data_IF_062152470612
#
_entry.id   IF_062152470612
#
_cell.length_a   1.000
_cell.length_b   1.000
_cell.length_c   1.000
_cell.angle_alpha   90.00
_cell.angle_beta   90.00
_cell.angle_gamma   90.00
#
_symmetry.space_group_name_H-M   'P 1'
#
loop_
_entity.id
_entity.type
_entity.pdbx_description
1 polymer ?
#
# COMPACT_ATOMS: atom_id res chain seq x y z
N UNK A 1 -13.57 16.17 49.98
CA UNK A 1 -12.76 15.66 49.92
C UNK A 1 -13.27 14.31 48.29
N UNK A 2 -14.28 14.17 49.12
CA UNK A 2 -14.24 12.15 48.29
C UNK A 2 -14.58 12.69 47.11
N UNK A 3 -15.38 13.65 46.87
CA UNK A 3 -15.18 14.25 45.23
C UNK A 3 -13.87 14.80 44.68
N UNK A 4 -12.99 15.77 44.99
CA UNK A 4 -11.65 15.40 44.54
C UNK A 4 -11.14 14.55 43.95
N UNK A 5 -10.90 13.35 45.17
CA UNK A 5 -10.58 12.27 45.01
C UNK A 5 -10.89 11.34 43.51
N UNK A 6 -12.22 11.18 43.44
CA UNK A 6 -13.00 10.66 42.46
C UNK A 6 -12.99 11.68 40.90
N UNK A 7 -12.97 12.77 41.08
CA UNK A 7 -12.51 13.30 39.58
C UNK A 7 -10.59 13.61 39.59
N UNK A 8 -10.06 13.24 40.11
CA UNK A 8 -8.92 13.29 39.60
C UNK A 8 -8.57 11.82 39.46
N UNK A 9 -9.40 10.90 39.73
CA UNK A 9 -8.90 9.48 39.31
C UNK A 9 -10.18 8.97 37.65
N UNK A 10 -10.84 10.12 37.89
CA UNK A 10 -11.17 9.92 36.20
C UNK A 10 -10.72 10.61 35.35
N UNK A 11 -9.79 11.85 35.89
CA UNK A 11 -8.81 12.46 34.99
C UNK A 11 -7.75 11.48 34.59
N UNK A 12 -7.32 10.57 35.46
CA UNK A 12 -6.14 10.14 35.37
C UNK A 12 -6.54 8.94 34.57
N UNK A 13 -7.64 8.20 34.72
CA UNK A 13 -8.07 7.47 33.46
C UNK A 13 -8.56 7.45 32.02
N UNK A 14 -8.87 8.82 31.73
CA UNK A 14 -9.05 9.69 30.69
C UNK A 14 -7.85 9.89 29.95
N UNK A 15 -6.69 10.26 31.02
CA UNK A 15 -5.09 10.43 30.41
C UNK A 15 -4.58 9.42 29.99
N UNK A 16 -4.88 8.21 30.37
CA UNK A 16 -4.07 7.13 30.15
C UNK A 16 -5.28 6.01 28.96
N UNK A 17 -6.08 6.30 29.08
CA UNK A 17 -7.33 5.65 27.66
C UNK A 17 -6.56 5.74 26.08
N UNK A 18 -5.89 4.09 26.02
CA UNK A 18 -5.48 4.06 24.70
C UNK A 18 -6.79 3.74 24.09
N UNK A 19 -6.76 4.09 22.57
CA UNK A 19 -7.85 3.50 21.43
C UNK A 19 -7.10 2.67 21.08
N UNK A 20 -6.98 1.10 21.39
CA UNK A 20 -6.76 0.01 20.89
C UNK A 20 -8.18 -0.33 19.96
N UNK A 21 -7.92 -0.97 18.42
CA UNK A 21 -9.13 -1.47 17.66
C UNK A 21 -8.87 -2.94 17.44
N UNK A 22 -9.05 -4.09 18.26
CA UNK A 22 -8.64 -5.12 17.32
C UNK A 22 -10.23 -5.51 16.95
N UNK A 23 -10.26 -6.01 15.49
CA UNK A 23 -11.55 -6.27 14.74
C UNK A 23 -11.68 -7.84 15.52
N UNK A 24 -10.86 -8.49 16.07
CA UNK A 24 -10.83 -10.43 16.60
C UNK A 24 -11.65 -10.46 17.40
N UNK A 25 -11.36 -9.19 18.41
CA UNK A 25 -11.62 -9.41 19.77
C UNK A 25 -13.39 -9.04 19.62
N UNK A 26 -13.96 -8.27 18.71
CA UNK A 26 -15.42 -8.17 18.55
C UNK A 26 -16.50 -9.15 17.95
N UNK A 27 -15.67 -10.18 17.86
CA UNK A 27 -16.03 -11.27 17.24
C UNK A 27 -16.61 -12.73 18.30
N UNK A 28 -17.52 -13.16 18.30
CA UNK A 28 -17.85 -14.36 19.13
C UNK A 28 -17.13 -15.40 19.29
N UNK A 29 -16.21 -16.34 20.09
CA UNK A 29 -15.20 -17.57 20.06
C UNK A 29 -15.49 -18.45 19.17
N UNK A 30 -17.41 -18.33 19.35
CA UNK A 30 -17.81 -19.33 18.68
C UNK A 30 -17.80 -19.21 17.18
N UNK A 31 -17.54 -18.13 16.45
CA UNK A 31 -18.08 -17.75 14.92
C UNK A 31 -16.90 -18.52 14.41
N UNK A 32 -17.54 -18.95 13.42
CA UNK A 32 -16.37 -19.49 11.91
C UNK A 32 -15.36 -17.97 11.85
N UNK A 33 -16.06 -16.99 11.61
CA UNK A 33 -14.77 -15.49 11.60
C UNK A 33 -14.15 -15.47 12.20
N UNK A 34 -14.08 -16.00 13.89
CA UNK A 34 -13.09 -15.58 14.76
C UNK A 34 -12.10 -16.93 14.58
N UNK A 35 -12.71 -18.03 14.41
CA UNK A 35 -11.30 -18.99 13.83
C UNK A 35 -10.75 -18.75 12.89
N UNK A 36 -11.08 -18.61 11.63
CA UNK A 36 -10.72 -17.47 10.47
C UNK A 36 -9.76 -16.96 10.69
N UNK A 37 -9.95 -15.81 11.39
CA UNK A 37 -9.08 -14.49 11.74
C UNK A 37 -7.76 -15.13 12.04
N UNK A 38 -8.59 -16.16 13.27
CA UNK A 38 -6.96 -16.39 14.36
C UNK A 38 -6.13 -17.53 13.41
N UNK A 39 -6.90 -18.26 12.71
CA UNK A 39 -5.96 -18.89 11.82
C UNK A 39 -5.07 -18.17 10.78
N UNK A 40 -5.45 -16.83 10.46
CA UNK A 40 -4.54 -16.32 9.41
C UNK A 40 -3.67 -15.56 9.95
N UNK A 41 -3.88 -15.03 11.78
CA UNK A 41 -3.13 -14.49 12.24
C UNK A 41 -1.96 -15.26 12.72
N UNK A 42 -2.30 -16.63 12.76
CA UNK A 42 -1.25 -17.85 13.08
C UNK A 42 -0.44 -18.23 12.35
N UNK A 43 -0.81 -18.44 11.08
CA UNK A 43 0.13 -19.11 9.73
C UNK A 43 1.07 -17.81 8.93
N UNK A 44 -0.12 -16.53 8.97
CA UNK A 44 0.85 -15.37 7.99
C UNK A 44 1.17 -14.10 8.90
N UNK A 45 1.92 -14.57 10.08
CA UNK A 45 3.02 -13.40 11.10
C UNK A 45 3.30 -12.70 10.14
N UNK A 46 3.82 -12.43 9.27
CA UNK A 46 4.75 -11.24 8.50
C UNK A 46 3.86 -10.24 7.51
N UNK A 47 2.64 -11.03 7.18
CA UNK A 47 1.59 -9.96 6.25
C UNK A 47 0.95 -9.10 7.01
N UNK A 48 0.88 -8.05 6.70
CA UNK A 48 0.06 -7.14 7.45
C UNK A 48 -0.89 -6.58 6.39
N UNK A 49 -1.40 -5.34 6.57
CA UNK A 49 -2.46 -5.08 5.89
C UNK A 49 -1.56 -4.56 4.54
N UNK A 50 -2.03 -4.54 3.51
CA UNK A 50 -1.90 -4.73 2.48
C UNK A 50 -2.51 -2.66 1.81
N UNK A 51 -1.65 -2.03 1.15
CA UNK A 51 -1.95 -1.22 0.79
C UNK A 51 -1.78 -0.68 -0.52
N UNK A 52 -2.39 0.32 -1.51
CA UNK A 52 -2.21 0.71 -2.34
C UNK A 52 -1.94 2.02 -3.04
N UNK A 53 -0.87 2.43 -3.24
CA UNK A 53 -0.63 4.10 -4.21
C UNK A 53 -1.36 3.81 -5.52
N UNK A 54 -1.94 4.79 -5.30
CA UNK A 54 -2.27 5.44 -7.11
C UNK A 54 -1.73 6.56 -7.08
N UNK A 55 -1.40 7.11 -8.76
CA UNK A 55 -0.67 7.77 -9.14
C UNK A 55 -1.38 8.58 -10.50
N UNK A 56 -1.49 9.52 -10.15
CA UNK A 56 -2.54 10.31 -11.47
C UNK A 56 -1.84 10.91 -12.47
N UNK A 57 -2.00 11.05 -13.81
CA UNK A 57 -1.40 11.80 -15.04
C UNK A 57 0.08 12.11 -15.06
N UNK A 58 -0.04 10.47 -14.95
CA UNK A 58 1.94 10.16 -15.02
C UNK A 58 2.45 10.14 -16.13
N UNK A 59 3.68 10.91 -16.69
CA UNK A 59 4.54 10.40 -17.37
C UNK A 59 5.38 9.59 -17.58
N UNK A 60 4.84 8.07 -17.48
CA UNK A 60 5.65 7.44 -17.14
C UNK A 60 7.26 6.85 -17.79
N UNK A 61 7.15 7.30 -19.03
CA UNK A 61 8.82 7.15 -19.50
C UNK A 61 9.28 8.31 -18.67
N UNK A 62 9.24 9.53 -18.70
CA UNK A 62 10.04 10.48 -17.86
C UNK A 62 9.92 10.24 -16.14
N UNK A 63 9.35 9.52 -15.63
CA UNK A 63 9.14 9.71 -14.23
C UNK A 63 9.58 8.26 -13.84
N UNK A 64 10.12 7.47 -14.59
CA UNK A 64 10.68 5.91 -14.27
C UNK A 64 11.78 6.23 -12.96
N UNK A 65 12.37 6.80 -13.13
CA UNK A 65 13.82 7.19 -11.81
C UNK A 65 12.93 7.85 -10.59
N UNK A 66 11.81 8.18 -10.62
CA UNK A 66 11.17 8.77 -9.67
C UNK A 66 10.11 7.68 -9.27
N UNK A 67 9.95 6.44 -9.82
CA UNK A 67 8.83 5.32 -9.20
C UNK A 67 10.20 4.13 -8.89
N UNK A 68 11.56 4.69 -9.38
CA UNK A 68 12.26 3.74 -9.05
C UNK A 68 12.73 4.13 -7.59
N UNK A 69 13.06 5.30 -7.29
CA UNK A 69 13.69 5.75 -5.96
C UNK A 69 12.42 5.76 -5.15
N UNK A 70 10.90 5.42 -5.22
CA UNK A 70 10.24 5.29 -4.45
C UNK A 70 10.17 4.06 -3.87
N UNK A 71 9.76 2.73 -4.99
CA UNK A 71 10.59 1.58 -4.87
C UNK A 71 11.14 1.31 -3.62
N UNK A 72 12.44 1.67 -3.97
CA UNK A 72 13.26 1.59 -3.28
C UNK A 72 13.61 2.61 -1.63
N UNK A 73 13.25 3.38 -1.49
CA UNK A 73 12.57 4.12 -0.54
C UNK A 73 11.66 3.43 0.35
N UNK A 74 10.32 2.88 -0.29
CA UNK A 74 9.31 2.04 0.14
C UNK A 74 10.17 0.52 0.88
N UNK A 75 11.23 0.09 0.16
CA UNK A 75 11.39 -1.21 0.59
C UNK A 75 12.37 -1.16 1.64
N UNK A 76 12.95 0.23 1.86
CA UNK A 76 13.89 0.58 2.87
C UNK A 76 13.25 0.73 4.30
N UNK A 77 11.79 0.84 3.95
CA UNK A 77 10.99 1.45 4.95
C UNK A 77 11.42 0.40 5.85
N UNK A 78 11.03 0.61 7.46
CA UNK A 78 11.07 -0.87 8.31
C UNK A 78 8.93 -1.10 8.82
N UNK A 79 8.26 -0.35 8.06
CA UNK A 79 7.33 -1.22 8.08
C UNK A 79 6.72 -1.33 7.21
N UNK A 80 7.65 -1.91 6.27
CA UNK A 80 7.21 -2.58 5.03
C UNK A 80 7.97 -3.93 4.46
N UNK A 81 6.81 -4.81 4.11
CA UNK A 81 7.19 -6.45 4.25
C UNK A 81 7.23 -7.00 2.89
N UNK A 82 6.52 -6.52 2.09
CA UNK A 82 6.57 -6.90 0.94
C UNK A 82 6.43 -5.56 -0.43
N UNK A 83 6.66 -5.63 -1.16
CA UNK A 83 6.32 -4.55 -2.63
C UNK A 83 6.53 -5.42 -3.51
N UNK A 84 5.60 -4.86 -4.23
CA UNK A 84 5.34 -5.76 -5.84
C UNK A 84 5.94 -4.77 -7.02
N UNK A 85 7.04 -4.91 -7.28
CA UNK A 85 8.29 -4.92 -8.03
C UNK A 85 7.71 -4.95 -9.56
N UNK A 86 7.43 -3.64 -9.84
CA UNK A 86 7.55 -3.31 -11.43
C UNK A 86 8.65 -3.20 -12.55
N UNK A 87 8.82 -4.26 -12.74
CA UNK A 87 10.26 -4.20 -13.69
C UNK A 87 10.22 -3.91 -15.31
N UNK A 88 10.13 -1.96 -15.40
CA UNK A 88 9.95 -1.60 -16.34
C UNK A 88 11.58 -1.33 -16.87
N UNK A 89 11.83 -1.63 -17.60
CA UNK A 89 13.28 -1.47 -18.77
C UNK A 89 13.06 0.18 -19.20
N UNK A 90 14.42 0.81 -19.16
CA UNK A 90 13.85 1.90 -19.47
C UNK A 90 14.22 2.38 -21.11
N UNK A 91 13.17 2.82 -21.31
CA UNK A 91 13.14 2.75 -22.68
C UNK A 91 12.99 4.11 -23.70
N UNK A 92 13.56 4.60 -24.52
CA UNK A 92 13.33 5.36 -24.97
C UNK A 92 11.69 6.24 -25.32
N UNK A 93 11.35 7.25 -25.57
CA UNK A 93 9.77 7.80 -25.15
C UNK A 93 8.86 7.02 -26.46
N UNK A 94 9.89 7.55 -27.74
CA UNK A 94 9.39 7.70 -29.17
C UNK A 94 8.85 5.34 -28.95
N UNK A 95 9.54 4.57 -28.41
CA UNK A 95 8.94 2.98 -28.47
C UNK A 95 8.11 3.21 -26.83
N UNK A 96 8.05 3.66 -25.63
CA UNK A 96 7.33 3.38 -24.56
C UNK A 96 6.27 2.45 -25.01
N UNK A 97 5.20 3.13 -25.80
CA UNK A 97 4.28 2.38 -26.01
C UNK A 97 3.53 1.14 -26.53
N UNK A 98 4.81 1.28 -27.51
CA UNK A 98 4.78 -0.19 -28.23
C UNK A 98 5.09 -1.24 -27.19
N UNK A 99 6.54 -0.66 -26.94
CA UNK A 99 6.98 -1.67 -25.76
C UNK A 99 6.62 -2.28 -24.31
N UNK A 100 5.50 -0.94 -23.85
CA UNK A 100 4.38 -1.07 -22.60
C UNK A 100 3.57 -2.14 -22.85
N UNK A 101 2.70 -2.24 -24.35
CA UNK A 101 1.59 -2.96 -24.95
C UNK A 101 2.62 -4.08 -25.14
N UNK A 102 3.36 -4.35 -25.63
CA UNK A 102 3.68 -5.49 -25.50
C UNK A 102 4.06 -6.69 -24.56
N UNK A 103 4.51 -6.00 -23.75
CA UNK A 103 5.46 -6.05 -21.94
C UNK A 103 3.89 -6.65 -21.85
N UNK A 104 2.66 -5.82 -21.33
CA UNK A 104 1.53 -6.08 -20.65
C UNK A 104 0.81 -7.37 -21.50
N UNK A 105 1.01 -7.68 -22.58
CA UNK A 105 0.61 -9.09 -22.76
C UNK A 105 1.58 -10.48 -22.84
N UNK A 106 2.88 -9.90 -22.49
CA UNK A 106 3.42 -11.20 -22.20
C UNK A 106 3.46 -11.86 -20.85
N UNK A 107 4.30 -13.14 -20.88
CA UNK A 107 3.91 -14.13 -19.97
C UNK A 107 4.61 -13.23 -18.61
N UNK A 108 5.47 -12.49 -18.70
CA UNK A 108 5.91 -11.69 -17.30
C UNK A 108 5.24 -10.11 -16.90
N UNK A 109 4.81 -9.85 -17.59
CA UNK A 109 3.97 -8.39 -17.74
C UNK A 109 2.52 -7.97 -17.70
N UNK A 110 1.70 -9.58 -18.23
CA UNK A 110 0.15 -9.60 -18.01
C UNK A 110 -0.15 -9.59 -16.63
N UNK A 111 0.47 -9.92 -15.35
CA UNK A 111 0.14 -9.38 -13.48
C UNK A 111 -0.24 -8.45 -13.34
N UNK A 112 0.50 -7.28 -14.53
CA UNK A 112 0.33 -5.75 -14.11
C UNK A 112 -0.55 -5.04 -14.74
N UNK A 113 -1.29 -5.71 -15.91
CA UNK A 113 -2.16 -4.92 -16.43
C UNK A 113 -3.21 -4.14 -15.61
N UNK A 114 -3.59 -4.63 -14.76
CA UNK A 114 -4.29 -4.19 -13.77
C UNK A 114 -4.20 -3.26 -12.84
N UNK A 115 -2.64 -2.72 -13.18
CA UNK A 115 -1.48 -1.85 -12.64
C UNK A 115 -1.62 -0.61 -13.74
N UNK A 116 -2.10 -0.61 -14.86
CA UNK A 116 -2.55 0.78 -15.21
C UNK A 116 -3.72 1.10 -15.53
N UNK A 117 -4.17 1.78 -15.60
CA UNK A 117 -5.15 2.67 -16.11
C UNK A 117 -5.56 3.43 -17.20
N UNK A 118 -5.90 2.79 -18.79
CA UNK A 118 -5.38 3.78 -19.84
C UNK A 118 -6.95 4.28 -20.11
N UNK A 119 -6.73 5.25 -21.23
CA UNK A 119 -8.36 6.38 -21.43
C UNK A 119 -8.82 5.39 -22.18
N UNK A 120 -8.25 4.55 -22.91
CA UNK A 120 -9.08 3.66 -24.00
C UNK A 120 -8.94 1.97 -23.40
N UNK A 121 -9.30 0.72 -24.54
CA UNK A 121 -9.08 -0.27 -23.97
C UNK A 121 -8.00 -0.69 -24.45
N UNK A 122 -6.82 -1.58 -23.46
CA UNK A 122 -5.92 -2.33 -24.04
C UNK A 122 -6.34 -3.32 -25.07
N UNK A 123 -5.26 -3.17 -26.29
CA UNK A 123 -5.88 -4.40 -27.25
C UNK A 123 -4.17 -4.98 -27.87
N UNK A 124 -3.93 -6.11 -27.81
CA UNK A 124 -3.27 -7.23 -27.70
C UNK A 124 -2.62 -6.46 -29.12
N UNK A 125 -1.00 -6.31 -29.43
CA UNK A 125 -0.24 -6.39 -30.37
C UNK A 125 -0.63 -4.51 -31.20
N UNK A 126 -1.36 -3.85 -30.02
CA UNK A 126 -1.02 -2.80 -30.56
C UNK A 126 0.02 -2.05 -29.56
N UNK A 127 -0.18 -0.57 -29.75
CA UNK A 127 0.15 0.39 -28.73
C UNK A 127 -0.53 0.33 -27.52
N UNK A 128 0.43 0.72 -26.80
CA UNK A 128 -0.32 1.52 -25.57
C UNK A 128 -0.96 2.53 -25.58
N UNK A 129 -2.79 2.53 -24.94
CA UNK A 129 -2.99 4.05 -24.72
C UNK A 129 -2.28 4.66 -23.63
N UNK A 130 -2.79 6.25 -23.75
CA UNK A 130 -2.38 7.12 -22.83
C UNK A 130 -2.64 6.56 -21.62
N UNK A 131 -1.93 6.72 -20.80
CA UNK A 131 -1.63 6.33 -19.34
C UNK A 131 -2.46 7.45 -18.17
N UNK A 132 -3.76 6.77 -17.50
CA UNK A 132 -4.25 7.72 -17.03
C UNK A 132 -3.86 7.39 -15.29
N UNK A 133 -3.29 6.48 -15.29
CA UNK A 133 -2.95 6.09 -13.72
C UNK A 133 -2.35 4.97 -13.96
N UNK A 134 -1.33 4.73 -13.03
CA UNK A 134 -0.48 3.91 -12.62
C UNK A 134 -0.91 3.46 -11.04
N UNK A 135 -1.12 2.47 -10.75
CA UNK A 135 -0.94 1.86 -9.02
C UNK A 135 -0.30 0.82 -9.10
N UNK A 136 0.01 0.77 -7.76
CA UNK A 136 1.21 -0.34 -7.18
C UNK A 136 0.62 -0.68 -5.64
N UNK A 137 1.26 -2.21 -5.27
CA UNK A 137 0.87 -2.94 -4.05
C UNK A 137 1.98 -2.77 -3.28
N UNK A 138 1.59 -2.38 -1.84
CA UNK A 138 2.61 -2.89 -0.63
C UNK A 138 1.84 -3.80 -0.23
N UNK A 139 2.88 -4.25 0.80
CA UNK A 139 2.03 -4.66 2.19
C UNK A 139 2.90 -4.53 3.01
N UNK A 140 2.27 -3.99 4.17
CA UNK A 140 3.31 -3.76 5.53
C UNK A 140 3.59 -4.94 6.57
N UNK A 141 4.34 -4.74 7.40
CA UNK A 141 4.51 -6.01 8.62
C UNK A 141 3.38 -5.99 9.27
N UNK A 142 2.89 -6.99 10.22
CA UNK A 142 2.37 -6.61 11.00
C UNK A 142 2.66 -6.05 12.27
N UNK A 143 1.85 -4.81 12.10
CA UNK A 143 1.79 -3.45 13.20
C UNK A 143 1.01 -3.69 14.21
N UNK A 144 1.43 -4.20 15.27
CA UNK A 144 0.29 -4.15 16.61
C UNK A 144 0.35 -2.29 17.36
N UNK A 145 -0.81 -1.76 17.23
CA UNK A 145 -1.25 -0.49 18.05
C UNK A 145 -1.31 0.32 17.10
N UNK A 146 -2.77 1.23 17.27
CA UNK A 146 -2.86 2.38 16.53
C UNK A 146 -1.87 3.26 15.84
N UNK A 147 -0.72 3.49 17.00
CA UNK A 147 -0.03 4.86 16.59
C UNK A 147 0.79 4.07 15.69
N UNK A 148 1.52 3.07 15.76
CA UNK A 148 2.66 2.96 15.08
C UNK A 148 1.89 2.55 13.62
N UNK A 149 0.38 2.03 13.25
CA UNK A 149 -0.13 2.08 12.27
C UNK A 149 -0.19 3.23 11.73
N UNK A 150 -0.64 4.76 12.39
CA UNK A 150 -0.54 6.08 12.30
C UNK A 150 0.63 6.56 11.27
N UNK A 151 1.73 6.20 12.48
CA UNK A 151 3.09 6.32 11.87
C UNK A 151 3.71 5.53 10.48
N UNK A 152 3.40 4.72 10.47
CA UNK A 152 3.48 3.61 9.04
C UNK A 152 2.95 4.25 7.88
N UNK A 153 1.60 4.72 8.18
CA UNK A 153 0.73 5.88 7.18
C UNK A 153 1.30 6.67 6.87
N UNK A 154 1.85 7.64 7.53
CA UNK A 154 2.39 8.28 7.73
C UNK A 154 3.82 8.52 6.66
N UNK A 155 4.40 7.97 7.11
CA UNK A 155 5.78 7.61 6.78
C UNK A 155 5.42 6.90 4.70
N UNK A 156 4.31 6.47 4.64
CA UNK A 156 3.88 6.19 2.95
C UNK A 156 3.70 7.33 2.86
N UNK A 157 2.87 7.79 3.21
CA UNK A 157 2.20 9.74 2.78
C UNK A 157 3.53 10.39 2.12
N UNK A 158 4.11 10.64 3.37
CA UNK A 158 5.67 10.98 3.00
C UNK A 158 6.49 11.05 1.73
N UNK A 159 6.68 9.92 1.92
CA UNK A 159 7.81 9.42 0.95
C UNK A 159 6.83 9.21 -0.64
N UNK A 160 5.36 8.96 -0.75
CA UNK A 160 4.74 9.01 -1.93
C UNK A 160 5.05 10.59 -2.08
N UNK A 161 4.66 11.73 -1.43
CA UNK A 161 4.39 13.33 -1.53
C UNK A 161 5.81 13.69 -1.77
N UNK A 162 7.09 12.99 -1.16
CA UNK A 162 8.51 13.26 -1.30
C UNK A 162 8.95 13.04 -3.15
N UNK A 163 8.63 11.98 -3.70
CA UNK A 163 8.89 11.90 -5.09
C UNK A 163 8.47 13.04 -5.79
N UNK A 164 7.49 13.48 -5.64
CA UNK A 164 6.83 14.97 -6.58
C UNK A 164 6.54 14.58 -8.05
N UNK A 165 5.89 13.76 -8.04
CA UNK A 165 5.22 13.20 -9.58
C UNK A 165 4.58 14.36 -9.89
N UNK A 166 4.26 14.37 -11.18
CA UNK A 166 4.04 15.51 -11.73
C UNK A 166 3.36 15.24 -12.98
#
# INVERSE_FOLDING_TARGET
MLTALQTALSVWGTINLKQEFDIITFYPKSSYVYQILTKINQYFPHEGMRGTVYIENIDLPEELNKLQWLSESLKKNKFISKLDNLEIEDVSREFFSEILGKFLFSPKGMKYQNYFFFNESLECLEDAPEILAVKFHYVHRIINGRDDQLKAMDEVKSLVAGANFS
#
